data_IF_963207513946
#
_entry.id   IF_963207513946
#
_cell.length_a   1.000
_cell.length_b   1.000
_cell.length_c   1.000
_cell.angle_alpha   90.00
_cell.angle_beta   90.00
_cell.angle_gamma   90.00
#
_symmetry.space_group_name_H-M   'P 1'
#
loop_
_entity.id
_entity.type
_entity.pdbx_description
1 polymer ?
#
# COMPACT_ATOMS: atom_id res chain seq x y z
N UNK A 1 56.18 -6.11 -21.60
CA UNK A 1 56.05 -5.28 -20.26
C UNK A 1 54.96 -4.25 -20.60
N UNK A 2 54.00 -4.48 -19.27
CA UNK A 2 52.73 -3.52 -19.13
C UNK A 2 51.59 -4.02 -20.19
N UNK A 3 50.50 -4.27 -19.28
CA UNK A 3 49.64 -3.46 -18.46
C UNK A 3 49.18 -2.19 -18.86
N UNK A 4 47.56 -2.07 -19.04
CA UNK A 4 46.45 -2.01 -18.50
C UNK A 4 44.75 -1.99 -18.63
N UNK A 5 43.93 -2.44 -18.87
CA UNK A 5 42.71 -2.49 -18.74
C UNK A 5 41.91 -1.33 -19.60
N UNK A 6 40.92 -2.13 -20.36
CA UNK A 6 39.93 -2.18 -19.70
C UNK A 6 38.63 -0.61 -20.19
N UNK A 7 37.55 -0.65 -20.70
CA UNK A 7 35.87 -0.50 -20.83
C UNK A 7 35.24 -1.37 -22.18
N UNK A 8 34.91 -2.35 -21.39
CA UNK A 8 34.04 -2.79 -22.28
C UNK A 8 32.70 -3.19 -21.06
N UNK A 9 31.54 -2.71 -21.35
CA UNK A 9 30.05 -3.13 -21.36
C UNK A 9 29.03 -2.57 -22.46
N UNK A 10 28.95 -3.41 -23.27
CA UNK A 10 27.93 -3.32 -24.70
C UNK A 10 26.71 -3.95 -24.06
N UNK A 11 25.35 -3.33 -24.99
CA UNK A 11 24.52 -3.96 -24.80
C UNK A 11 24.54 -5.22 -24.06
N UNK A 12 23.26 -5.93 -23.74
CA UNK A 12 22.73 -6.92 -23.00
C UNK A 12 21.48 -6.99 -22.34
N UNK A 13 20.60 -7.08 -23.48
CA UNK A 13 18.67 -7.68 -23.09
C UNK A 13 18.80 -9.16 -22.93
N UNK A 14 18.10 -9.34 -21.62
CA UNK A 14 16.97 -10.50 -21.73
C UNK A 14 17.69 -11.50 -20.60
N UNK A 15 16.75 -11.58 -19.75
CA UNK A 15 16.81 -13.05 -19.37
C UNK A 15 16.73 -13.15 -17.63
N UNK A 16 15.90 -12.52 -16.38
CA UNK A 16 15.40 -13.37 -15.35
C UNK A 16 14.04 -13.40 -15.21
N UNK A 17 13.69 -14.92 -15.83
CA UNK A 17 12.15 -15.13 -15.61
C UNK A 17 12.14 -16.07 -14.65
N UNK A 18 11.15 -16.13 -13.73
CA UNK A 18 10.55 -17.13 -13.03
C UNK A 18 11.62 -17.07 -11.60
N UNK A 19 11.47 -16.92 -10.50
CA UNK A 19 10.25 -17.75 -9.66
C UNK A 19 8.76 -16.61 -8.71
N UNK A 20 8.15 -17.25 -9.67
CA UNK A 20 6.49 -16.74 -9.36
C UNK A 20 6.10 -17.53 -8.57
N UNK A 21 6.74 -17.48 -7.24
CA UNK A 21 6.16 -18.50 -6.18
C UNK A 21 5.47 -17.32 -5.23
N UNK A 22 3.83 -17.49 -5.74
CA UNK A 22 2.83 -17.06 -4.65
C UNK A 22 3.31 -17.40 -3.62
N UNK A 23 3.53 -17.56 -2.75
CA UNK A 23 3.74 -18.14 -1.18
C UNK A 23 1.95 -17.94 -0.98
N UNK A 24 1.31 -18.82 -0.55
CA UNK A 24 0.40 -19.12 -0.09
C UNK A 24 0.17 -17.99 1.73
N UNK A 25 -0.27 -17.39 1.77
CA UNK A 25 -1.29 -16.39 2.60
C UNK A 25 -1.40 -17.15 3.77
N UNK A 26 -0.42 -17.07 5.06
CA UNK A 26 -0.79 -18.27 5.89
C UNK A 26 -2.04 -18.11 6.45
N UNK A 27 -2.80 -18.90 6.78
CA UNK A 27 -4.62 -19.49 7.48
C UNK A 27 -4.32 -18.66 8.56
N UNK A 28 -4.29 -17.97 9.31
CA UNK A 28 -4.39 -17.57 10.58
C UNK A 28 -5.79 -18.36 11.64
N UNK A 29 -5.30 -19.99 11.60
CA UNK A 29 -6.41 -20.19 12.79
C UNK A 29 -6.51 -19.19 14.44
N UNK A 30 -8.09 -19.38 14.71
CA UNK A 30 -8.55 -18.65 15.77
C UNK A 30 -7.97 -17.72 16.58
N UNK A 31 -7.99 -16.68 17.42
CA UNK A 31 -8.13 -16.18 18.67
C UNK A 31 -9.40 -15.34 19.12
N UNK A 32 -9.57 -16.41 20.04
CA UNK A 32 -10.95 -16.26 21.23
C UNK A 32 -10.44 -14.76 21.70
N UNK A 33 -11.79 -14.41 22.11
CA UNK A 33 -12.65 -13.34 22.88
C UNK A 33 -11.02 -13.26 24.13
N UNK A 34 -10.88 -11.81 24.35
CA UNK A 34 -11.05 -10.79 25.32
C UNK A 34 -10.28 -9.64 25.60
N UNK A 35 -10.30 -8.54 24.91
CA UNK A 35 -9.80 -7.26 25.54
C UNK A 35 -10.33 -6.28 24.54
N UNK A 36 -11.34 -5.72 24.51
CA UNK A 36 -11.45 -4.14 23.93
C UNK A 36 -10.52 -2.89 24.00
N UNK A 37 -10.03 -2.59 23.45
CA UNK A 37 -9.47 -1.76 22.79
C UNK A 37 -9.06 -1.69 22.04
N UNK A 38 -9.34 -0.68 20.71
CA UNK A 38 -9.16 -0.16 19.57
C UNK A 38 -7.53 -0.95 18.72
N UNK A 39 -8.43 -1.97 18.21
CA UNK A 39 -7.77 -2.87 16.85
C UNK A 39 -8.81 -2.48 15.75
N UNK A 40 -8.78 -2.04 14.72
CA UNK A 40 -10.06 -2.17 13.43
C UNK A 40 -8.94 -3.13 13.24
N UNK A 41 -9.81 -4.39 13.06
CA UNK A 41 -9.23 -5.74 12.69
C UNK A 41 -9.37 -5.41 11.06
N UNK A 42 -8.26 -5.30 10.09
CA UNK A 42 -8.39 -6.32 9.31
C UNK A 42 -8.69 -7.52 9.18
N UNK A 43 -9.53 -8.03 9.04
CA UNK A 43 -10.29 -9.29 9.01
C UNK A 43 -9.78 -10.39 8.90
N UNK A 44 -7.97 -10.47 8.51
CA UNK A 44 -7.59 -11.43 7.96
C UNK A 44 -7.39 -11.07 6.16
N UNK A 45 -8.13 -10.47 5.92
CA UNK A 45 -8.67 -10.23 4.55
C UNK A 45 -7.87 -8.99 3.77
N UNK A 46 -6.49 -9.13 3.79
CA UNK A 46 -6.22 -7.57 3.00
C UNK A 46 -5.75 -8.54 1.43
N UNK A 47 -6.17 -7.21 1.05
CA UNK A 47 -5.99 -7.05 -0.84
C UNK A 47 -4.93 -7.30 -1.50
N UNK A 48 -3.77 -6.46 -0.31
CA UNK A 48 -2.55 -6.12 -0.61
C UNK A 48 -2.02 -6.14 0.64
N UNK A 49 -0.74 -6.27 0.54
CA UNK A 49 0.34 -5.62 1.39
C UNK A 49 1.21 -5.46 1.11
N UNK A 50 2.04 -3.93 1.37
CA UNK A 50 3.40 -3.36 0.77
C UNK A 50 4.25 -3.20 1.70
N UNK A 51 5.50 -2.89 1.85
CA UNK A 51 6.33 -1.69 2.31
C UNK A 51 6.57 -0.29 1.64
N UNK A 52 5.93 0.84 2.64
CA UNK A 52 6.28 2.24 1.65
C UNK A 52 6.46 3.43 2.62
N UNK A 53 6.78 4.08 2.35
CA UNK A 53 7.04 4.98 3.34
C UNK A 53 5.50 5.91 2.73
N UNK A 54 4.84 6.39 4.32
CA UNK A 54 3.46 7.16 4.31
C UNK A 54 4.09 8.49 3.88
N UNK A 55 3.22 9.70 3.16
CA UNK A 55 3.32 10.88 2.66
C UNK A 55 2.19 11.42 3.22
N UNK A 56 2.23 12.82 3.50
CA UNK A 56 1.04 13.68 3.51
C UNK A 56 1.51 14.72 2.69
N UNK A 57 0.05 15.67 1.77
CA UNK A 57 0.69 16.73 1.37
C UNK A 57 0.77 17.92 2.99
N UNK A 58 1.78 18.77 2.64
CA UNK A 58 1.46 20.01 3.56
C UNK A 58 1.56 21.01 2.90
N UNK A 59 -0.12 21.36 3.59
CA UNK A 59 -0.72 22.74 2.42
C UNK A 59 0.13 23.95 2.88
N UNK A 60 0.59 24.44 3.50
CA UNK A 60 1.54 25.53 3.38
C UNK A 60 2.66 25.58 2.41
N UNK A 61 3.68 24.28 1.97
CA UNK A 61 4.57 24.74 0.96
C UNK A 61 4.42 24.02 -0.22
N UNK A 62 2.36 23.29 -0.19
CA UNK A 62 2.09 22.33 -1.31
C UNK A 62 3.14 21.10 -1.79
N UNK A 63 4.11 20.71 -0.78
CA UNK A 63 4.75 19.64 -1.33
C UNK A 63 4.19 18.51 -0.18
N UNK A 64 5.04 16.80 -0.66
CA UNK A 64 4.54 15.96 -0.14
C UNK A 64 5.89 15.94 1.11
N UNK A 65 5.28 15.34 2.20
CA UNK A 65 6.43 15.42 3.37
C UNK A 65 6.06 13.56 3.59
N UNK A 66 7.06 13.00 4.85
CA UNK A 66 6.88 12.52 5.45
C UNK A 66 5.68 12.59 6.93
N UNK A 67 4.94 11.38 6.63
CA UNK A 67 4.06 11.41 7.93
C UNK A 67 4.61 10.55 8.94
N UNK A 68 4.21 11.39 10.07
CA UNK A 68 4.76 10.83 11.58
C UNK A 68 6.03 11.19 11.84
N UNK A 69 6.98 11.83 10.50
CA UNK A 69 8.18 11.51 11.14
C UNK A 69 9.18 10.67 10.41
N UNK A 70 8.31 9.98 9.24
CA UNK A 70 8.86 8.91 8.35
C UNK A 70 9.10 7.66 8.85
N UNK A 71 9.80 7.01 8.17
CA UNK A 71 9.96 5.26 8.17
C UNK A 71 9.27 4.40 7.03
N UNK A 72 9.78 3.58 6.62
CA UNK A 72 8.85 2.42 6.26
C UNK A 72 7.36 1.79 7.44
N UNK A 73 6.75 1.67 6.20
CA UNK A 73 5.53 1.51 6.85
C UNK A 73 4.74 0.16 6.27
N UNK A 74 4.41 -0.78 6.84
CA UNK A 74 3.76 -1.74 6.41
C UNK A 74 2.13 -1.55 6.18
N UNK A 75 1.99 -1.19 4.74
CA UNK A 75 0.96 -0.72 4.37
C UNK A 75 -0.09 -1.99 3.60
N UNK A 76 -1.25 -2.20 4.06
CA UNK A 76 -2.63 -3.19 3.59
C UNK A 76 -3.45 -2.62 3.40
N UNK A 77 -4.22 -2.70 2.02
CA UNK A 77 -5.96 -2.50 1.63
C UNK A 77 -6.56 -3.69 1.71
N UNK A 78 -7.56 -3.68 2.93
CA UNK A 78 -8.24 -4.46 3.69
C UNK A 78 -9.43 -3.92 3.93
N UNK A 79 -10.39 -4.90 4.38
CA UNK A 79 -11.71 -5.00 4.10
C UNK A 79 -12.01 -4.68 5.89
N UNK A 80 -12.71 -3.71 6.27
CA UNK A 80 -13.13 -3.12 7.73
C UNK A 80 -13.79 -3.98 8.26
N UNK A 81 -14.93 -5.03 7.84
CA UNK A 81 -15.82 -5.80 8.24
C UNK A 81 -16.32 -7.21 7.55
N UNK A 82 -16.00 -8.10 7.72
CA UNK A 82 -16.39 -8.65 6.49
C UNK A 82 -18.04 -8.22 5.61
N UNK A 83 -19.03 -8.52 6.36
CA UNK A 83 -20.17 -8.38 6.51
C UNK A 83 -20.72 -6.80 5.57
N UNK A 84 -19.39 -5.74 5.42
CA UNK A 84 -19.89 -5.33 4.52
C UNK A 84 -18.85 -4.64 3.62
N UNK A 85 -19.18 -4.14 1.98
CA UNK A 85 -17.98 -3.15 1.38
C UNK A 85 -17.58 -2.43 1.98
N UNK A 86 -17.07 -1.70 3.08
CA UNK A 86 -16.27 -0.73 3.62
C UNK A 86 -14.78 -1.54 3.30
N UNK A 87 -13.76 -0.48 2.73
CA UNK A 87 -12.26 -0.63 2.59
C UNK A 87 -11.50 0.37 3.42
N UNK A 88 -10.11 0.02 3.60
CA UNK A 88 -9.32 0.52 4.66
C UNK A 88 -8.04 0.81 4.31
N UNK A 89 -7.10 1.71 4.12
CA UNK A 89 -5.86 1.93 3.95
C UNK A 89 -5.16 2.26 5.44
N UNK A 90 -4.40 0.91 5.52
CA UNK A 90 -3.78 1.06 7.13
C UNK A 90 -2.24 0.75 6.77
N UNK A 91 -1.76 1.64 7.37
CA UNK A 91 -0.15 1.69 7.93
C UNK A 91 0.30 1.64 9.14
N UNK A 92 1.31 0.14 9.33
CA UNK A 92 1.45 0.55 10.61
C UNK A 92 3.16 0.65 10.12
N UNK A 93 4.03 1.75 11.02
CA UNK A 93 5.21 1.82 10.99
C UNK A 93 6.02 0.79 11.04
N UNK A 94 7.14 0.53 10.63
CA UNK A 94 7.77 -0.67 11.08
C UNK A 94 8.74 -0.84 12.42
N UNK A 95 8.99 0.32 12.38
CA UNK A 95 10.28 0.46 13.10
C UNK A 95 9.57 0.48 15.16
N UNK A 96 8.46 0.97 15.00
CA UNK A 96 7.69 1.11 16.63
C UNK A 96 6.08 0.26 16.37
N UNK A 97 5.54 -0.03 15.49
CA UNK A 97 4.51 -0.24 15.23
C UNK A 97 3.50 0.88 15.48
N UNK A 98 3.67 1.95 15.05
CA UNK A 98 3.21 3.19 15.35
C UNK A 98 1.89 2.69 14.26
N UNK A 99 0.44 3.04 14.71
CA UNK A 99 -0.43 3.17 13.41
C UNK A 99 -0.23 5.00 13.19
N UNK A 100 0.24 4.85 11.88
CA UNK A 100 1.00 6.24 11.11
C UNK A 100 -0.53 6.42 10.06
N UNK A 101 -1.28 5.51 9.19
CA UNK A 101 -2.09 5.52 8.24
C UNK A 101 -3.25 4.71 8.80
N UNK A 102 -4.69 5.58 8.70
CA UNK A 102 -5.69 4.83 8.81
C UNK A 102 -6.70 5.78 7.94
N UNK A 103 -7.12 5.15 6.90
CA UNK A 103 -7.78 6.10 6.33
C UNK A 103 -9.10 5.31 5.34
N UNK A 104 -10.27 4.97 5.34
CA UNK A 104 -11.36 4.60 4.68
C UNK A 104 -11.44 4.75 3.18
N UNK A 105 -11.52 3.99 2.15
CA UNK A 105 -11.70 4.14 0.69
C UNK A 105 -13.37 4.26 0.83
N UNK A 106 -13.68 6.01 0.01
CA UNK A 106 -15.18 5.98 0.18
C UNK A 106 -15.29 6.52 -1.11
N UNK A 107 -16.48 6.65 -1.72
CA UNK A 107 -16.93 7.45 -2.96
C UNK A 107 -16.31 8.48 -3.31
N UNK A 108 -15.77 9.40 -2.45
CA UNK A 108 -14.87 10.59 -2.83
C UNK A 108 -13.38 10.48 -3.07
N UNK A 109 -13.29 9.28 -3.12
CA UNK A 109 -11.83 8.88 -3.24
C UNK A 109 -10.84 8.96 -4.64
N UNK A 110 -9.94 10.14 -4.54
CA UNK A 110 -9.77 10.69 -5.51
C UNK A 110 -8.04 9.59 -5.90
N UNK A 111 -7.68 8.70 -6.62
CA UNK A 111 -6.43 8.21 -6.78
C UNK A 111 -5.30 8.18 -7.70
N UNK A 112 -4.56 9.10 -7.67
CA UNK A 112 -3.30 9.75 -8.88
C UNK A 112 -2.11 8.41 -8.60
N UNK A 113 -1.50 8.50 -9.93
CA UNK A 113 0.05 7.61 -9.97
C UNK A 113 0.60 8.58 -10.32
N UNK A 114 1.28 9.43 -9.71
CA UNK A 114 2.18 10.73 -10.37
C UNK A 114 3.96 9.91 -10.92
N UNK A 115 4.08 9.23 -10.16
CA UNK A 115 5.45 8.26 -10.56
C UNK A 115 5.08 6.92 -10.39
N UNK A 116 6.37 6.08 -10.89
CA UNK A 116 6.10 4.58 -11.06
C UNK A 116 6.35 4.07 -9.37
N UNK A 117 6.97 4.88 -8.64
CA UNK A 117 6.68 4.41 -7.17
C UNK A 117 6.38 5.93 -6.59
N UNK A 118 5.50 6.95 -6.64
CA UNK A 118 4.90 7.54 -5.76
C UNK A 118 3.07 7.69 -6.35
N UNK A 119 2.61 7.07 -5.38
CA UNK A 119 0.85 7.23 -5.57
C UNK A 119 0.52 8.43 -4.74
N UNK A 120 -0.94 8.76 -4.88
CA UNK A 120 -1.45 9.61 -3.85
C UNK A 120 -2.81 9.81 -4.14
N UNK A 121 -3.66 10.19 -2.94
CA UNK A 121 -4.99 9.85 -3.17
C UNK A 121 -5.74 11.12 -2.32
N UNK A 122 -6.70 11.52 -2.54
CA UNK A 122 -7.65 12.12 -1.27
C UNK A 122 -9.09 11.77 -0.92
N UNK A 123 -9.18 12.05 0.21
CA UNK A 123 -10.40 11.18 0.68
C UNK A 123 -10.88 13.06 1.83
N UNK A 124 -11.84 13.48 1.07
CA UNK A 124 -12.68 14.80 2.20
C UNK A 124 -11.61 15.63 2.04
N UNK A 125 -10.73 16.19 3.20
CA UNK A 125 -10.12 16.95 2.69
C UNK A 125 -8.46 17.08 3.37
N UNK A 126 -8.57 15.45 3.26
CA UNK A 126 -6.90 14.79 3.67
C UNK A 126 -6.55 14.10 2.49
N UNK A 127 -5.07 14.36 2.45
CA UNK A 127 -4.19 13.82 1.24
C UNK A 127 -3.38 13.37 1.56
N UNK A 128 -3.34 12.08 1.20
CA UNK A 128 -2.31 11.06 1.56
C UNK A 128 -1.19 10.33 0.15
N UNK A 129 -0.05 10.07 0.59
CA UNK A 129 0.37 9.37 -0.11
C UNK A 129 1.26 7.97 0.22
N UNK A 130 1.76 7.23 -0.48
CA UNK A 130 2.53 6.22 -0.83
C UNK A 130 4.00 6.50 -1.24
N UNK A 131 4.92 6.22 -1.58
CA UNK A 131 6.43 6.12 -1.69
C UNK A 131 6.66 4.96 -1.67
N UNK A 132 6.82 4.20 -2.56
CA UNK A 132 6.85 2.87 -2.62
C UNK A 132 8.45 2.46 -2.64
N UNK A 133 8.99 1.17 -2.25
CA UNK A 133 10.33 0.70 -2.45
C UNK A 133 10.58 0.24 -3.63
N UNK A 134 9.21 -0.35 -4.69
CA UNK A 134 9.43 -0.59 -5.94
C UNK A 134 8.15 -0.29 -7.05
N UNK A 135 8.55 -0.05 -8.02
CA UNK A 135 7.36 -0.16 -8.97
C UNK A 135 6.28 -1.23 -9.15
N UNK A 136 7.28 -2.26 -9.00
CA UNK A 136 6.08 -3.59 -9.07
C UNK A 136 5.09 -3.65 -7.57
N UNK A 137 5.66 -2.84 -6.12
CA UNK A 137 4.98 -3.11 -5.03
C UNK A 137 3.71 -1.88 -5.37
N UNK A 138 4.36 -0.64 -6.08
CA UNK A 138 3.14 0.27 -6.30
C UNK A 138 2.35 -0.33 -7.32
N UNK A 139 2.63 -1.00 -8.50
CA UNK A 139 1.46 -1.65 -8.87
C UNK A 139 0.47 -3.11 -8.36
N UNK A 140 1.28 -3.52 -7.18
CA UNK A 140 0.52 -4.52 -6.59
C UNK A 140 -0.64 -3.65 -5.67
N UNK A 141 0.02 -2.67 -5.34
CA UNK A 141 -1.12 -1.39 -4.43
C UNK A 141 -2.29 -1.18 -5.22
N UNK A 142 -1.64 -0.41 -6.05
CA UNK A 142 -2.80 0.02 -7.49
C UNK A 142 -3.90 -1.17 -7.53
N UNK A 143 -3.26 -2.41 -7.61
CA UNK A 143 -4.13 -3.50 -8.14
C UNK A 143 -5.32 -3.69 -6.45
N UNK A 144 -4.97 -4.02 -5.75
CA UNK A 144 -5.66 -3.88 -4.29
C UNK A 144 -6.60 -2.50 -3.93
N UNK A 145 -5.98 -1.42 -4.28
CA UNK A 145 -6.96 -0.32 -4.38
C UNK A 145 -7.93 -0.37 -5.92
N UNK A 146 -7.86 -0.77 -6.77
CA UNK A 146 -9.17 -1.06 -7.64
C UNK A 146 -9.73 -1.89 -7.18
N UNK A 147 -9.35 -3.52 -7.17
CA UNK A 147 -10.49 -4.19 -6.54
C UNK A 147 -11.38 -3.89 -5.48
N UNK A 148 -10.73 -2.44 -4.48
CA UNK A 148 -11.72 -2.35 -3.44
C UNK A 148 -12.58 -0.91 -3.83
N UNK A 149 -12.26 -0.40 -4.68
CA UNK A 149 -13.44 0.62 -5.35
C UNK A 149 -14.26 0.13 -6.23
N UNK A 150 -13.70 -1.47 -6.67
CA UNK A 150 -14.67 -1.69 -7.65
C UNK A 150 -16.08 -2.59 -7.08
N UNK A 151 -15.66 -3.25 -6.02
CA UNK A 151 -16.25 -3.88 -4.90
C UNK A 151 -17.30 -2.49 -3.97
N UNK A 152 -16.68 -1.55 -3.82
CA UNK A 152 -17.82 -0.51 -3.36
C UNK A 152 -18.51 -0.08 -4.14
N UNK A 153 -18.34 -0.08 -5.58
CA UNK A 153 -19.25 0.67 -6.30
C UNK A 153 -20.45 -0.33 -6.93
N UNK A 154 -20.14 -1.44 -7.37
CA UNK A 154 -21.10 -3.31 -7.48
C UNK A 154 -21.99 -2.78 -6.11
N UNK A 155 -21.54 -3.32 -4.98
CA UNK A 155 -21.90 -3.42 -3.52
C UNK A 155 -23.43 -2.27 -3.48
N UNK A 156 -23.44 -0.92 -4.52
CA UNK A 156 -24.37 -0.34 -4.58
C UNK A 156 -25.81 0.05 -5.31
N UNK A 157 -25.10 -1.27 -6.95
CA UNK A 157 -26.16 -1.54 -7.99
C UNK A 157 -26.83 -2.38 -7.74
N UNK A 158 -27.19 -3.30 -6.06
CA UNK A 158 -28.25 -3.67 -5.96
C UNK A 158 -29.30 -3.24 -5.65
N UNK A 159 -30.39 -2.53 -6.94
CA UNK A 159 -31.66 -2.39 -6.45
C UNK A 159 -32.70 -3.50 -6.67
#
# INVERSE_FOLDING_TARGET
MGGIASRMIRLGLCLKIFDLRFDPIPRCRGLNNTRLNSIFLCSGQSLVRVRAQVMTRDDSSGGWVPLGGGGLSNVSVCKKTPDKNEYLIHGKRISDQSLVLSCTIKKDFEYNKVMPTFHHWKTGEKKFGLTFQTAADARAFDKGVCIAIEDLLDGNNTF
#
